data_IF_396362570737
#
_entry.id   IF_396362570737
#
_cell.length_a   1.000
_cell.length_b   1.000
_cell.length_c   1.000
_cell.angle_alpha   90.00
_cell.angle_beta   90.00
_cell.angle_gamma   90.00
#
_symmetry.space_group_name_H-M   'P 1'
#
loop_
_entity.id
_entity.type
_entity.pdbx_description
1 polymer ?
#
# COMPACT_ATOMS: atom_id res chain seq x y z
N UNK A 1 53.65 -21.33 27.79
CA UNK A 1 53.10 -22.34 26.47
C UNK A 1 51.70 -21.48 25.92
N UNK A 2 51.62 -20.67 24.87
CA UNK A 2 50.77 -20.07 24.17
C UNK A 2 50.57 -20.60 22.67
N UNK A 3 49.22 -20.99 22.68
CA UNK A 3 48.30 -21.97 22.09
C UNK A 3 48.47 -20.60 20.79
N UNK A 4 49.38 -20.13 19.68
CA UNK A 4 48.83 -19.90 18.21
C UNK A 4 48.02 -20.78 18.00
N UNK A 5 46.88 -19.83 17.55
CA UNK A 5 45.59 -20.40 16.78
C UNK A 5 46.01 -20.44 15.22
N UNK A 6 46.05 -21.67 14.41
CA UNK A 6 46.68 -21.61 12.80
C UNK A 6 45.32 -20.60 12.22
N UNK A 7 45.57 -19.14 12.13
CA UNK A 7 44.70 -18.52 11.06
C UNK A 7 45.64 -18.63 9.59
N UNK A 8 43.72 -19.28 9.31
CA UNK A 8 43.25 -19.47 7.63
C UNK A 8 43.03 -20.32 6.90
N UNK A 9 42.68 -21.32 7.65
CA UNK A 9 41.25 -22.69 7.22
C UNK A 9 39.70 -22.30 7.45
N UNK A 10 39.56 -21.43 8.81
CA UNK A 10 37.97 -21.30 8.55
C UNK A 10 37.74 -19.98 7.82
N UNK A 11 38.58 -19.15 7.36
CA UNK A 11 38.37 -18.10 6.82
C UNK A 11 37.66 -18.57 5.62
N UNK A 12 38.87 -19.43 4.69
CA UNK A 12 38.90 -19.95 3.73
C UNK A 12 37.27 -20.73 2.98
N UNK A 13 36.61 -21.57 4.19
CA UNK A 13 35.73 -22.52 4.30
C UNK A 13 34.23 -21.19 4.50
N UNK A 14 34.46 -20.53 5.31
CA UNK A 14 33.55 -19.61 5.59
C UNK A 14 33.11 -18.81 4.04
N UNK A 15 34.44 -18.12 3.22
CA UNK A 15 34.00 -17.79 2.13
C UNK A 15 33.60 -18.66 0.87
N UNK A 16 34.08 -20.10 0.73
CA UNK A 16 33.42 -20.81 -0.25
C UNK A 16 32.73 -20.80 0.10
N UNK A 17 31.66 -20.68 1.18
CA UNK A 17 29.94 -21.12 1.64
C UNK A 17 29.35 -20.25 1.23
N UNK A 18 29.85 -19.01 1.64
CA UNK A 18 29.35 -17.43 1.25
C UNK A 18 29.05 -17.61 -0.53
N UNK A 19 30.61 -17.76 -1.25
CA UNK A 19 30.52 -17.44 -2.09
C UNK A 19 29.34 -18.67 -3.08
N UNK A 20 29.00 -19.61 -2.38
CA UNK A 20 28.50 -20.97 -3.12
C UNK A 20 27.05 -20.23 -2.61
N UNK A 21 26.89 -19.83 -1.30
CA UNK A 21 25.36 -18.69 -1.05
C UNK A 21 24.62 -18.20 -2.08
N UNK A 22 25.88 -17.13 -2.54
CA UNK A 22 25.45 -15.91 -3.79
C UNK A 22 25.13 -16.70 -4.68
N UNK A 23 26.20 -17.32 -5.41
CA UNK A 23 25.88 -17.65 -6.60
C UNK A 23 24.60 -18.83 -6.47
N UNK A 24 23.75 -19.92 -5.60
CA UNK A 24 22.78 -19.99 -5.53
C UNK A 24 21.43 -19.63 -5.45
N UNK A 25 21.93 -18.50 -4.56
CA UNK A 25 20.92 -16.99 -5.09
C UNK A 25 20.46 -15.92 -6.09
N UNK A 26 21.75 -16.22 -6.92
CA UNK A 26 22.55 -15.58 -8.00
C UNK A 26 21.09 -16.27 -9.17
N UNK A 27 21.30 -18.08 -9.22
CA UNK A 27 20.94 -18.87 -10.11
C UNK A 27 19.71 -18.71 -9.92
N UNK A 28 18.92 -18.95 -8.90
CA UNK A 28 18.03 -18.60 -8.36
C UNK A 28 16.98 -17.37 -8.84
N UNK A 29 17.80 -16.45 -8.80
CA UNK A 29 16.92 -15.26 -9.16
C UNK A 29 16.71 -15.32 -10.83
N UNK A 30 17.89 -16.13 -11.50
CA UNK A 30 17.90 -16.01 -12.65
C UNK A 30 16.53 -17.10 -13.19
N UNK A 31 16.80 -18.16 -13.00
CA UNK A 31 15.64 -19.10 -13.82
C UNK A 31 14.37 -18.35 -12.88
N UNK A 32 14.02 -17.70 -11.94
CA UNK A 32 13.03 -17.30 -11.65
C UNK A 32 12.60 -16.20 -12.63
N UNK A 33 13.26 -15.25 -13.12
CA UNK A 33 13.07 -14.09 -13.90
C UNK A 33 12.82 -14.91 -15.67
N UNK A 34 13.65 -15.97 -15.68
CA UNK A 34 13.31 -16.79 -17.31
C UNK A 34 11.75 -17.44 -17.03
N UNK A 35 11.76 -18.10 -15.96
CA UNK A 35 10.34 -18.93 -16.03
C UNK A 35 9.57 -17.18 -15.77
N UNK A 36 9.22 -16.95 -15.09
CA UNK A 36 8.16 -14.86 -15.17
C UNK A 36 8.26 -14.58 -16.52
N UNK A 37 9.41 -14.30 -17.71
CA UNK A 37 9.83 -14.31 -18.94
C UNK A 37 8.95 -14.68 -19.99
N UNK A 38 8.91 -16.08 -19.90
CA UNK A 38 8.75 -17.44 -20.42
C UNK A 38 7.13 -17.56 -19.96
N UNK A 39 6.50 -17.82 -19.12
CA UNK A 39 4.87 -17.61 -18.96
C UNK A 39 4.35 -16.36 -19.58
N UNK A 40 4.44 -14.84 -19.27
CA UNK A 40 4.11 -13.67 -19.75
C UNK A 40 4.49 -13.73 -21.11
N UNK A 41 6.03 -14.28 -21.65
CA UNK A 41 5.76 -14.29 -23.47
C UNK A 41 4.85 -15.15 -23.80
N UNK A 42 5.06 -16.48 -23.81
CA UNK A 42 3.61 -17.46 -24.14
C UNK A 42 2.35 -16.74 -23.99
N UNK A 43 1.90 -16.15 -22.57
CA UNK A 43 0.66 -15.80 -22.37
C UNK A 43 0.68 -14.46 -23.81
N UNK A 44 1.59 -13.86 -24.00
CA UNK A 44 1.20 -12.44 -24.65
C UNK A 44 1.62 -12.91 -26.02
N UNK A 45 2.03 -14.01 -26.41
CA UNK A 45 2.30 -14.77 -27.62
C UNK A 45 0.87 -15.35 -28.27
N UNK A 46 0.36 -16.48 -27.32
CA UNK A 46 -1.27 -16.55 -27.04
C UNK A 46 -1.65 -15.77 -27.89
N UNK A 47 -2.21 -14.88 -26.68
CA UNK A 47 -3.02 -13.55 -27.51
C UNK A 47 -2.71 -13.09 -28.54
N UNK A 48 -1.86 -12.77 -29.39
CA UNK A 48 -1.75 -11.90 -30.34
C UNK A 48 -1.80 -13.12 -31.41
N UNK A 49 -1.63 -14.61 -31.46
CA UNK A 49 -1.76 -15.63 -31.93
C UNK A 49 -3.23 -15.65 -32.11
N UNK A 50 -3.96 -15.49 -31.29
CA UNK A 50 -5.52 -15.37 -31.49
C UNK A 50 -6.14 -14.28 -32.20
N UNK A 51 -5.41 -13.05 -32.27
CA UNK A 51 -6.06 -12.02 -33.10
C UNK A 51 -6.09 -10.86 -31.66
N UNK A 52 -6.52 -11.44 -30.19
CA UNK A 52 -6.74 -10.30 -29.69
C UNK A 52 -6.16 -9.41 -29.39
N UNK A 53 -4.95 -9.26 -29.72
CA UNK A 53 -3.85 -7.57 -29.32
C UNK A 53 -3.82 -7.16 -30.84
N UNK A 54 -3.90 -6.03 -31.11
CA UNK A 54 -4.23 -4.86 -32.13
C UNK A 54 -3.40 -3.80 -31.57
N UNK A 55 -1.75 -3.57 -32.40
CA UNK A 55 -0.72 -2.65 -31.74
C UNK A 55 -1.36 -1.32 -32.47
N UNK A 56 -2.43 -1.06 -33.47
CA UNK A 56 -2.48 -0.56 -33.90
C UNK A 56 -3.88 0.49 -33.20
N UNK A 57 -4.16 -0.21 -31.95
CA UNK A 57 -5.44 -0.32 -31.75
C UNK A 57 -4.66 0.27 -30.05
N UNK A 58 -3.78 -0.34 -29.49
CA UNK A 58 -2.99 0.30 -28.38
C UNK A 58 -2.66 2.21 -28.85
N UNK A 59 -1.97 2.20 -30.04
CA UNK A 59 -1.27 3.27 -30.51
C UNK A 59 -2.45 5.00 -30.49
N UNK A 60 -3.25 4.42 -30.28
CA UNK A 60 -4.62 5.31 -30.91
C UNK A 60 -5.32 5.29 -29.25
N UNK A 61 -5.65 3.82 -27.97
CA UNK A 61 -6.34 4.18 -27.14
C UNK A 61 -5.26 4.54 -25.89
N UNK A 62 -4.28 3.76 -25.81
CA UNK A 62 -3.35 3.79 -25.19
C UNK A 62 -2.90 5.10 -24.47
N UNK A 63 -2.63 5.95 -24.93
CA UNK A 63 -2.47 7.47 -24.13
C UNK A 63 -3.76 7.79 -23.34
N UNK A 64 -4.69 7.59 -23.86
CA UNK A 64 -6.08 8.02 -23.26
C UNK A 64 -5.83 7.06 -22.00
N UNK A 65 -5.30 5.86 -22.01
CA UNK A 65 -5.89 4.95 -21.06
C UNK A 65 -4.65 5.23 -19.69
N UNK A 66 -3.47 5.90 -20.52
CA UNK A 66 -2.09 6.34 -19.27
C UNK A 66 -2.63 7.38 -18.92
N UNK A 67 -3.27 8.41 -19.45
CA UNK A 67 -3.51 9.46 -18.96
C UNK A 67 -4.43 9.27 -17.06
N UNK A 68 -5.30 8.27 -17.71
CA UNK A 68 -5.81 7.85 -16.13
C UNK A 68 -5.42 7.52 -14.92
N UNK A 69 -3.65 6.91 -15.32
CA UNK A 69 -2.91 6.63 -14.23
C UNK A 69 -2.09 8.17 -13.48
N UNK A 70 -2.76 9.03 -14.18
CA UNK A 70 -2.41 10.66 -13.29
C UNK A 70 -3.42 10.94 -12.83
N UNK A 71 -4.72 10.38 -12.50
CA UNK A 71 -5.98 10.69 -12.05
C UNK A 71 -6.07 9.57 -10.53
N UNK A 72 -5.99 8.83 -10.99
CA UNK A 72 -4.97 7.47 -10.22
C UNK A 72 -4.33 7.68 -8.71
N UNK A 73 -3.05 8.10 -9.62
CA UNK A 73 -2.18 8.51 -8.42
C UNK A 73 -2.42 9.46 -7.79
N UNK A 74 -3.15 10.88 -8.46
CA UNK A 74 -3.66 12.18 -7.65
C UNK A 74 -4.88 11.75 -6.37
N UNK A 75 -5.78 10.99 -6.99
CA UNK A 75 -6.58 10.41 -5.78
C UNK A 75 -6.08 9.54 -4.78
N UNK A 76 -5.20 8.41 -4.55
CA UNK A 76 -4.63 8.02 -4.21
C UNK A 76 -3.73 8.46 -3.19
N UNK A 77 -2.62 9.80 -3.18
CA UNK A 77 -1.83 10.36 -3.15
C UNK A 77 -2.34 11.19 -1.88
N UNK A 78 -3.63 11.89 -2.34
CA UNK A 78 -4.20 12.64 -1.38
C UNK A 78 -5.82 11.75 -0.46
N UNK A 79 -6.41 10.75 -0.92
CA UNK A 79 -6.66 9.92 0.00
C UNK A 79 -5.82 9.61 1.14
N UNK A 80 -4.60 9.14 0.82
CA UNK A 80 -4.06 8.55 1.84
C UNK A 80 -3.38 9.35 3.22
N UNK A 81 -2.93 10.81 2.50
CA UNK A 81 -2.59 11.87 3.07
C UNK A 81 -3.65 12.24 4.55
N UNK A 82 -5.19 11.95 3.81
CA UNK A 82 -6.16 12.05 4.91
C UNK A 82 -6.48 10.98 5.54
N UNK A 83 -6.65 9.71 5.19
CA UNK A 83 -6.25 8.78 6.26
C UNK A 83 -5.53 8.47 7.28
N UNK A 84 -4.26 9.49 6.93
CA UNK A 84 -3.49 9.07 8.13
C UNK A 84 -3.85 10.33 8.90
N UNK A 85 -4.53 11.36 8.30
CA UNK A 85 -4.93 12.20 9.67
C UNK A 85 -6.16 11.38 10.29
N UNK A 86 -6.79 11.04 9.63
CA UNK A 86 -8.23 10.29 10.40
C UNK A 86 -7.69 9.08 11.22
N UNK A 87 -6.28 8.65 10.69
CA UNK A 87 -6.07 7.27 11.60
C UNK A 87 -5.60 8.01 12.82
N UNK A 88 -4.47 8.53 12.69
CA UNK A 88 -4.12 9.14 14.03
C UNK A 88 -4.83 10.14 15.22
N UNK A 89 -6.18 10.61 14.59
CA UNK A 89 -7.24 10.83 15.31
C UNK A 89 -8.17 10.02 15.58
N UNK A 90 -8.66 8.77 15.19
CA UNK A 90 -8.55 7.86 15.68
C UNK A 90 -8.35 6.98 16.72
N UNK A 91 -6.81 6.87 16.08
CA UNK A 91 -6.00 5.78 17.56
C UNK A 91 -5.89 6.60 18.49
N UNK A 92 -5.75 7.78 18.59
CA UNK A 92 -5.80 8.54 19.63
C UNK A 92 -7.56 8.53 20.24
N UNK A 93 -8.10 8.21 19.39
CA UNK A 93 -9.51 7.97 20.39
C UNK A 93 -9.67 6.60 20.97
N UNK A 94 -9.15 5.38 20.30
CA UNK A 94 -8.78 3.88 20.77
C UNK A 94 -7.92 4.48 21.89
N UNK A 95 -7.29 4.88 21.63
CA UNK A 95 -6.29 4.71 23.36
C UNK A 95 -6.79 5.76 24.43
N UNK A 96 -8.04 6.23 24.38
CA UNK A 96 -8.59 7.48 25.48
C UNK A 96 -9.08 6.52 26.42
N UNK A 97 -8.72 6.95 27.97
CA UNK A 97 -9.70 6.50 29.35
C UNK A 97 -10.86 7.52 29.03
N UNK A 98 -11.20 8.40 28.42
CA UNK A 98 -12.32 8.82 28.01
C UNK A 98 -13.29 7.87 27.50
N UNK A 99 -14.48 6.92 28.35
CA UNK A 99 -15.14 6.36 27.27
C UNK A 99 -16.21 6.50 26.50
N UNK A 100 -16.19 8.17 26.07
CA UNK A 100 -16.98 8.67 25.11
C UNK A 100 -16.00 9.00 23.66
N UNK A 101 -15.10 9.20 23.99
CA UNK A 101 -13.96 9.77 22.58
C UNK A 101 -13.51 8.02 22.27
N UNK A 102 -13.66 7.24 23.63
CA UNK A 102 -13.20 5.68 22.73
C UNK A 102 -14.46 5.24 21.96
N UNK A 103 -16.04 5.09 22.54
CA UNK A 103 -16.79 5.09 22.01
C UNK A 103 -16.98 5.12 20.84
N UNK A 104 -16.66 6.58 20.43
CA UNK A 104 -16.78 7.57 19.27
C UNK A 104 -15.81 6.69 18.08
N UNK A 105 -14.69 6.62 18.26
CA UNK A 105 -13.42 6.39 17.56
C UNK A 105 -13.29 4.29 17.76
N UNK A 106 -14.22 3.48 18.37
CA UNK A 106 -14.55 2.30 17.95
C UNK A 106 -15.66 1.78 17.07
N UNK A 107 -17.10 3.17 17.12
CA UNK A 107 -18.14 2.93 16.19
C UNK A 107 -17.43 3.24 14.95
N UNK A 108 -16.42 4.19 14.54
CA UNK A 108 -16.11 5.17 13.73
C UNK A 108 -15.53 3.49 12.75
N UNK A 109 -14.26 2.95 13.62
CA UNK A 109 -13.77 1.81 12.86
C UNK A 109 -14.62 0.59 13.08
N UNK A 110 -15.03 -0.02 13.99
CA UNK A 110 -15.91 -0.92 13.46
C UNK A 110 -16.83 -1.15 12.21
N UNK A 111 -17.78 0.19 12.44
CA UNK A 111 -18.78 0.58 10.71
C UNK A 111 -18.12 0.18 9.67
N UNK A 112 -17.21 1.35 9.56
CA UNK A 112 -16.17 1.38 8.14
C UNK A 112 -15.56 0.33 8.29
N UNK A 113 -14.87 -0.85 8.90
CA UNK A 113 -14.48 -1.41 8.22
C UNK A 113 -15.12 -2.73 8.34
N UNK A 114 -16.37 -2.98 9.01
CA UNK A 114 -17.59 -3.75 8.59
C UNK A 114 -17.94 -3.74 7.46
N UNK A 115 -18.01 -2.77 6.74
CA UNK A 115 -18.68 -2.53 5.42
C UNK A 115 -17.92 -2.46 4.01
N UNK A 116 -18.44 -3.28 2.94
CA UNK A 116 -17.54 -2.85 2.08
C UNK A 116 -17.10 -1.56 1.55
N UNK A 117 -15.93 -1.04 0.88
CA UNK A 117 -15.71 -0.04 0.51
C UNK A 117 -16.72 0.71 -1.01
N UNK A 118 -17.12 -0.22 -1.54
CA UNK A 118 -17.88 -0.56 -2.58
C UNK A 118 -19.43 0.87 -2.42
N UNK A 119 -19.98 0.01 -1.11
CA UNK A 119 -20.98 0.62 -0.59
C UNK A 119 -20.80 1.84 -0.10
N UNK A 120 -19.42 1.97 0.49
CA UNK A 120 -19.00 3.54 1.26
C UNK A 120 -18.80 4.44 -0.31
N UNK A 121 -18.15 4.12 -1.16
CA UNK A 121 -18.29 5.18 -2.54
C UNK A 121 -19.83 5.14 -3.12
N UNK A 122 -20.66 4.56 -3.08
CA UNK A 122 -21.76 4.52 -3.40
C UNK A 122 -22.70 5.52 -2.37
N UNK A 123 -22.71 4.95 -1.10
CA UNK A 123 -23.62 5.60 -0.28
C UNK A 123 -22.97 7.47 -0.46
N UNK A 124 -21.84 7.46 -0.01
CA UNK A 124 -21.22 9.23 -0.85
C UNK A 124 -21.87 9.43 -1.40
N UNK A 125 -21.75 9.12 -2.86
CA UNK A 125 -22.06 9.71 -3.94
C UNK A 125 -23.42 9.25 -4.47
N UNK A 126 -24.10 8.46 -4.23
CA UNK A 126 -25.70 8.42 -4.65
C UNK A 126 -26.99 8.13 -3.43
N UNK A 127 -26.64 8.65 -2.18
CA UNK A 127 -27.54 8.55 -1.19
C UNK A 127 -27.45 9.86 -0.35
N UNK A 128 -26.13 10.91 -0.04
CA UNK A 128 -25.81 11.99 0.41
C UNK A 128 -26.74 12.80 -0.27
N UNK A 129 -26.84 13.16 -1.79
CA UNK A 129 -27.74 13.66 -2.41
C UNK A 129 -29.48 13.84 -1.97
N UNK A 130 -29.90 12.93 -1.68
CA UNK A 130 -30.85 12.62 -0.95
C UNK A 130 -31.55 13.64 0.03
N UNK A 131 -30.24 13.49 1.11
CA UNK A 131 -30.63 14.63 2.26
C UNK A 131 -29.69 16.06 1.82
N UNK A 132 -29.51 16.56 0.69
CA UNK A 132 -29.35 17.50 0.02
C UNK A 132 -27.76 17.57 0.11
N UNK A 133 -26.83 16.61 0.40
CA UNK A 133 -25.80 16.71 0.41
C UNK A 133 -25.02 16.21 -1.12
N UNK A 134 -24.69 17.64 -1.82
CA UNK A 134 -24.03 17.10 -3.11
C UNK A 134 -22.90 17.48 -2.92
N UNK A 135 -21.80 15.76 -2.97
CA UNK A 135 -20.08 16.47 -3.57
C UNK A 135 -20.05 15.27 -4.89
N UNK A 136 -19.15 16.16 -5.59
CA UNK A 136 -18.36 15.35 -6.96
C UNK A 136 -18.50 14.66 -6.76
N UNK A 137 -17.74 14.05 -7.74
CA UNK A 137 -17.35 12.19 -7.79
C UNK A 137 -16.13 12.24 -7.29
N UNK A 138 -15.08 13.16 -7.67
CA UNK A 138 -13.70 12.85 -7.43
C UNK A 138 -13.50 13.21 -6.16
N UNK A 139 -14.59 13.96 -5.28
CA UNK A 139 -14.40 14.43 -3.88
C UNK A 139 -14.88 13.03 -3.15
N UNK A 140 -16.10 12.33 -4.07
CA UNK A 140 -16.74 11.61 -3.19
C UNK A 140 -15.72 10.29 -3.01
N UNK A 141 -15.15 10.07 -3.85
CA UNK A 141 -13.87 8.68 -4.16
C UNK A 141 -12.59 9.19 -2.86
N UNK A 142 -12.43 10.69 -3.11
CA UNK A 142 -11.22 11.10 -2.14
C UNK A 142 -11.98 10.84 -0.27
N UNK A 143 -12.96 11.19 -0.46
CA UNK A 143 -13.46 10.76 1.20
C UNK A 143 -14.09 9.69 1.33
N UNK A 144 -14.78 8.78 0.22
CA UNK A 144 -14.80 7.29 0.75
C UNK A 144 -13.60 7.22 1.09
N UNK A 145 -12.36 6.73 0.47
CA UNK A 145 -11.19 5.92 0.48
C UNK A 145 -10.49 6.54 1.62
N UNK A 146 -10.33 7.61 1.59
CA UNK A 146 -10.02 8.82 3.17
C UNK A 146 -10.83 7.77 4.34
N UNK A 147 -11.61 7.51 4.67
CA UNK A 147 -12.48 7.20 5.48
C UNK A 147 -12.25 5.60 5.84
N UNK A 148 -12.26 4.88 4.66
CA UNK A 148 -11.79 3.85 4.47
C UNK A 148 -10.63 2.89 5.11
N UNK A 149 -9.69 3.60 4.37
CA UNK A 149 -8.42 2.88 5.01
C UNK A 149 -8.05 3.96 6.02
N UNK A 150 -8.24 5.36 6.59
CA UNK A 150 -8.03 5.94 7.89
C UNK A 150 -8.63 4.73 9.03
N UNK A 151 -9.40 4.19 9.22
CA UNK A 151 -10.37 3.05 10.02
C UNK A 151 -9.34 1.80 10.12
N UNK A 152 -9.04 1.46 8.87
CA UNK A 152 -7.56 0.53 9.27
C UNK A 152 -6.35 0.65 9.72
N UNK A 153 -5.42 2.31 9.00
CA UNK A 153 -4.58 2.87 9.71
C UNK A 153 -4.94 2.98 10.96
N UNK A 154 -6.16 3.36 11.26
CA UNK A 154 -6.05 3.52 13.27
C UNK A 154 -6.19 2.60 13.90
N UNK A 155 -5.96 1.08 13.15
CA UNK A 155 -5.82 -0.29 14.20
C UNK A 155 -4.21 -0.51 14.00
N UNK A 156 -3.52 0.32 12.90
CA UNK A 156 -2.41 -0.04 12.95
C UNK A 156 -1.55 0.57 13.24
N UNK A 157 -2.40 2.04 13.79
CA UNK A 157 -1.06 3.20 14.50
C UNK A 157 -1.50 2.52 16.17
N UNK A 158 -2.66 2.75 16.27
CA UNK A 158 -2.93 1.79 18.15
C UNK A 158 -2.20 0.39 17.61
N UNK A 159 -1.89 -0.53 17.25
CA UNK A 159 -1.34 -1.78 17.54
C UNK A 159 0.35 -1.61 17.34
N UNK A 160 0.88 -0.13 16.22
CA UNK A 160 2.46 0.06 16.43
C UNK A 160 2.82 0.79 18.06
N UNK A 161 1.76 1.44 18.66
CA UNK A 161 1.99 1.92 19.61
C UNK A 161 2.00 1.41 21.35
N UNK A 162 1.17 -0.11 20.58
CA UNK A 162 1.42 -0.96 21.67
C UNK A 162 2.21 -2.31 21.69
N UNK A 163 2.85 -2.10 20.34
CA UNK A 163 3.91 -2.71 20.12
C UNK A 163 5.49 -2.85 20.80
N UNK A 164 5.53 -1.45 21.36
CA UNK A 164 6.73 -0.71 21.74
C UNK A 164 6.66 -2.10 23.24
N UNK A 165 7.88 -2.67 23.65
CA UNK A 165 7.96 -3.23 24.94
C UNK A 165 7.23 -2.21 26.47
N UNK A 166 6.57 -3.07 27.09
CA UNK A 166 6.32 -2.37 28.52
C UNK A 166 7.15 -1.63 28.99
N UNK A 167 8.45 -2.88 29.34
CA UNK A 167 9.71 -2.65 30.01
C UNK A 167 10.11 -0.97 29.74
N UNK A 168 10.00 -0.57 28.23
CA UNK A 168 10.49 0.61 27.67
C UNK A 168 10.10 1.78 28.51
N UNK A 169 8.71 1.38 28.27
CA UNK A 169 8.18 2.64 29.55
C UNK A 169 7.79 2.77 30.65
N UNK A 170 8.29 1.60 31.73
CA UNK A 170 8.62 1.43 33.10
C UNK A 170 9.79 2.12 33.49
N UNK A 171 10.65 1.30 32.76
CA UNK A 171 12.27 1.95 32.82
C UNK A 171 12.13 3.82 33.11
N UNK A 172 11.49 4.31 31.92
CA UNK A 172 11.68 5.46 31.60
C UNK A 172 10.53 6.35 32.54
N UNK A 173 9.66 5.67 33.62
CA UNK A 173 8.86 5.96 34.34
C UNK A 173 9.67 5.42 35.52
N UNK A 174 10.31 4.83 36.09
CA UNK A 174 11.27 4.45 37.31
C UNK A 174 12.49 5.78 37.14
N UNK A 175 12.92 6.50 35.69
CA UNK A 175 13.84 7.66 35.77
C UNK A 175 12.92 9.04 35.99
N UNK A 176 11.89 8.97 36.36
CA UNK A 176 10.88 10.38 36.99
C UNK A 176 10.67 10.46 35.48
N UNK A 177 10.90 10.06 34.30
CA UNK A 177 10.22 10.92 32.87
C UNK A 177 8.76 10.90 33.31
N UNK A 178 8.11 12.11 32.42
CA UNK A 178 6.36 12.22 32.68
C UNK A 178 6.44 11.75 31.67
N UNK A 179 4.56 11.19 31.43
CA UNK A 179 4.06 10.40 30.56
C UNK A 179 4.52 10.46 29.10
N UNK A 180 4.24 11.98 29.14
CA UNK A 180 4.04 13.19 27.67
C UNK A 180 5.59 12.74 26.89
N UNK A 181 6.74 12.95 27.97
CA UNK A 181 7.97 13.04 27.38
C UNK A 181 8.47 11.32 26.91
N UNK A 182 7.85 10.12 27.83
CA UNK A 182 7.85 8.95 27.58
C UNK A 182 7.32 8.51 25.88
N UNK A 183 6.09 8.93 26.16
CA UNK A 183 5.56 8.94 24.53
C UNK A 183 6.37 9.67 23.89
N UNK A 184 6.62 10.65 23.40
CA UNK A 184 6.97 11.36 22.31
C UNK A 184 8.37 11.11 22.19
N UNK A 185 9.78 10.66 23.32
CA UNK A 185 11.18 9.87 23.37
C UNK A 185 11.20 9.10 22.98
N UNK A 186 10.22 8.30 23.33
CA UNK A 186 10.44 6.60 23.49
C UNK A 186 9.59 6.12 22.82
N UNK A 187 7.89 6.01 22.66
CA UNK A 187 7.26 5.24 22.45
C UNK A 187 6.78 5.39 20.97
N UNK A 188 6.65 6.68 20.73
CA UNK A 188 6.76 7.56 19.37
C UNK A 188 7.28 7.10 18.27
N UNK A 189 8.84 7.46 18.33
CA UNK A 189 9.96 7.02 17.30
C UNK A 189 9.97 5.56 16.92
N UNK A 190 9.28 4.68 18.09
CA UNK A 190 9.60 3.33 18.06
C UNK A 190 8.45 2.94 16.98
N UNK A 191 7.42 3.30 17.41
CA UNK A 191 6.19 3.20 16.70
C UNK A 191 5.65 3.58 15.25
N UNK A 192 6.46 4.66 14.90
CA UNK A 192 6.76 5.14 14.06
C UNK A 192 7.41 4.34 13.06
N UNK A 193 8.67 4.07 13.21
CA UNK A 193 9.07 2.48 12.45
C UNK A 193 8.30 1.61 11.97
N UNK A 194 7.25 1.17 12.68
CA UNK A 194 6.13 0.11 12.72
C UNK A 194 5.29 0.34 11.89
N UNK A 195 5.09 1.47 12.14
CA UNK A 195 3.50 2.22 11.52
C UNK A 195 3.87 2.28 9.72
N UNK A 196 5.60 3.23 9.56
CA UNK A 196 5.58 3.60 8.28
C UNK A 196 5.55 2.41 7.17
N UNK A 197 6.40 1.23 7.03
CA UNK A 197 5.72 0.13 6.21
C UNK A 197 4.50 -0.16 5.72
N UNK A 198 3.62 -0.21 6.82
CA UNK A 198 2.15 -0.52 7.02
C UNK A 198 1.27 0.64 5.98
N UNK A 199 1.95 1.89 6.57
CA UNK A 199 0.85 3.09 5.44
C UNK A 199 1.52 2.94 3.73
N UNK A 200 2.46 2.30 4.13
CA UNK A 200 3.32 2.51 2.39
C UNK A 200 2.42 1.15 1.76
N UNK A 201 2.40 -0.50 2.46
CA UNK A 201 1.31 -1.38 1.83
C UNK A 201 0.02 -0.86 1.60
N UNK A 202 -0.61 -0.40 2.46
CA UNK A 202 -2.09 0.65 2.14
C UNK A 202 -1.86 1.42 1.46
N UNK A 203 -1.15 1.80 0.57
CA UNK A 203 -1.13 2.87 -0.34
C UNK A 203 -0.91 2.27 -1.71
N UNK A 204 -0.04 1.05 -1.32
CA UNK A 204 -0.25 0.49 -2.48
C UNK A 204 -1.13 -0.69 -2.95
N UNK A 205 -2.23 -0.91 -1.75
CA UNK A 205 -3.59 -1.23 -1.83
C UNK A 205 -4.15 -0.60 -2.63
N UNK A 206 -4.45 0.66 -2.15
CA UNK A 206 -5.14 2.12 -2.65
C UNK A 206 -5.31 2.52 -3.71
N UNK A 207 -3.99 2.31 -4.74
CA UNK A 207 -4.03 2.52 -6.08
C UNK A 207 -4.71 1.16 -6.93
N UNK A 208 -4.84 0.10 -6.24
CA UNK A 208 -5.88 -0.74 -7.01
C UNK A 208 -7.36 -0.52 -6.72
N UNK A 209 -7.36 -0.02 -5.62
CA UNK A 209 -8.89 0.08 -5.06
C UNK A 209 -9.78 1.32 -5.63
N UNK A 210 -8.66 2.25 -5.92
CA UNK A 210 -8.99 3.05 -6.41
C UNK A 210 -9.58 3.33 -7.66
N UNK A 211 -9.93 1.55 -8.46
CA UNK A 211 -10.20 1.22 -9.38
C UNK A 211 -11.79 1.81 -9.02
N UNK A 212 -12.58 1.18 -7.69
CA UNK A 212 -13.49 1.11 -7.38
C UNK A 212 -14.94 2.72 -7.65
N UNK A 213 -14.02 3.68 -7.46
CA UNK A 213 -14.32 5.02 -7.84
C UNK A 213 -15.02 5.42 -9.32
N UNK A 214 -14.51 4.24 -10.36
CA UNK A 214 -14.95 4.07 -11.76
C UNK A 214 -16.48 3.97 -11.53
N UNK A 215 -16.94 3.06 -10.94
CA UNK A 215 -18.60 2.99 -10.40
C UNK A 215 -19.00 4.58 -10.15
N UNK A 216 -18.63 5.45 -10.08
CA UNK A 216 -19.40 6.84 -9.74
C UNK A 216 -18.65 7.92 -10.41
N UNK A 217 -18.16 7.22 -12.40
CA UNK A 217 -17.82 7.74 -13.06
C UNK A 217 -16.40 8.95 -13.02
N UNK A 218 -15.57 8.64 -11.96
CA UNK A 218 -14.14 9.68 -11.49
C UNK A 218 -13.73 8.68 -12.90
N UNK A 219 -12.83 9.84 -13.45
CA UNK A 219 -12.45 9.16 -15.07
C UNK A 219 -10.62 9.10 -14.79
N UNK A 220 -10.73 7.74 -13.73
CA UNK A 220 -8.81 7.25 -13.72
C UNK A 220 -8.86 6.21 -14.13
N UNK A 221 -7.91 5.34 -14.16
CA UNK A 221 -7.06 4.53 -15.12
C UNK A 221 -8.09 3.29 -15.70
N UNK A 222 -9.16 2.83 -14.92
CA UNK A 222 -10.01 1.55 -15.48
C UNK A 222 -11.17 2.50 -15.48
N UNK A 223 -11.65 3.69 -15.96
CA UNK A 223 -12.90 4.21 -16.27
C UNK A 223 -12.67 4.72 -17.88
N UNK A 224 -10.92 5.07 -17.87
CA UNK A 224 -10.53 5.15 -19.42
C UNK A 224 -10.69 3.91 -20.03
N UNK A 225 -10.08 2.84 -19.64
CA UNK A 225 -9.86 1.71 -20.59
C UNK A 225 -11.19 0.81 -21.04
N UNK A 226 -12.47 1.19 -19.54
CA UNK A 226 -13.49 0.60 -20.13
C UNK A 226 -14.42 1.62 -20.98
N UNK A 227 -13.61 2.77 -20.88
CA UNK A 227 -14.61 3.57 -21.94
C UNK A 227 -13.94 3.57 -23.62
N UNK A 228 -12.49 3.14 -23.35
CA UNK A 228 -12.05 2.68 -24.68
C UNK A 228 -12.41 1.77 -24.91
N UNK A 229 -12.52 0.27 -24.26
CA UNK A 229 -13.10 -0.87 -24.66
C UNK A 229 -14.24 -0.24 -25.51
N UNK A 230 -15.50 -0.42 -25.15
CA UNK A 230 -16.77 -0.21 -25.42
C UNK A 230 -16.79 0.97 -26.66
N UNK A 231 -16.36 2.12 -26.61
CA UNK A 231 -16.16 2.93 -27.87
C UNK A 231 -15.32 2.19 -29.32
N UNK A 232 -14.44 0.92 -28.79
CA UNK A 232 -13.83 0.53 -29.96
C UNK A 232 -14.42 -1.03 -30.06
N UNK A 233 -15.11 -1.81 -29.01
CA UNK A 233 -15.52 -3.09 -29.10
C UNK A 233 -14.59 -3.88 -28.81
N UNK A 234 -13.17 -2.99 -28.26
CA UNK A 234 -12.35 -4.24 -27.73
C UNK A 234 -11.62 -3.92 -25.94
N UNK A 235 -12.86 -4.57 -25.34
CA UNK A 235 -12.91 -4.39 -24.07
C UNK A 235 -11.79 -5.65 -23.58
N UNK A 236 -11.74 -6.38 -24.17
CA UNK A 236 -10.25 -7.08 -23.63
C UNK A 236 -8.93 -6.75 -23.62
N UNK A 237 -8.67 -6.44 -24.61
CA UNK A 237 -6.93 -5.80 -24.89
C UNK A 237 -7.31 -4.14 -24.09
N UNK A 238 -8.36 -3.65 -23.73
CA UNK A 238 -8.68 -2.27 -23.24
C UNK A 238 -8.31 -2.43 -21.59
N UNK A 239 -8.65 -3.75 -21.11
CA UNK A 239 -8.81 -4.34 -19.97
C UNK A 239 -7.34 -5.11 -19.60
N UNK A 240 -6.47 -5.70 -20.44
CA UNK A 240 -5.75 -5.62 -20.75
C UNK A 240 -4.58 -5.18 -20.27
N UNK A 241 -4.23 -3.88 -20.60
CA UNK A 241 -3.99 -2.13 -20.93
C UNK A 241 -3.88 -2.04 -19.42
N UNK A 242 -4.93 -1.68 -19.37
CA UNK A 242 -5.27 -1.23 -17.61
C UNK A 242 -4.43 -2.39 -16.38
N UNK A 243 -4.87 -3.41 -16.35
CA UNK A 243 -3.84 -3.88 -15.53
C UNK A 243 -2.38 -4.33 -15.67
N UNK A 244 -2.43 -3.89 -17.08
CA UNK A 244 -0.27 -3.48 -17.26
C UNK A 244 -0.43 -2.73 -16.82
N UNK A 245 -0.84 -1.65 -16.66
CA UNK A 245 -0.50 -0.06 -15.88
C UNK A 245 -0.56 -0.03 -14.72
N UNK A 246 -1.77 -0.85 -14.11
CA UNK A 246 -1.74 -0.65 -12.56
C UNK A 246 -0.71 -2.10 -11.83
N UNK A 247 -0.14 -2.45 -12.70
CA UNK A 247 0.80 -3.48 -12.22
C UNK A 247 2.10 -3.14 -12.21
N UNK A 248 2.42 -2.12 -13.10
CA UNK A 248 3.72 -1.36 -13.51
C UNK A 248 3.52 -0.35 -12.21
N UNK A 249 2.60 0.07 -11.89
CA UNK A 249 2.51 1.20 -10.92
C UNK A 249 2.63 0.52 -9.43
N UNK A 250 2.27 -0.35 -9.36
CA UNK A 250 2.17 -0.93 -7.76
C UNK A 250 4.13 -1.69 -7.73
N UNK A 251 4.47 -1.98 -8.73
CA UNK A 251 6.26 -2.37 -9.07
C UNK A 251 6.76 -1.31 -8.75
N UNK A 252 6.49 0.08 -8.88
CA UNK A 252 7.45 1.35 -8.63
C UNK A 252 6.99 2.02 -7.10
N UNK A 253 5.99 1.84 -6.39
CA UNK A 253 5.57 2.15 -5.73
C UNK A 253 5.94 1.07 -4.55
N UNK A 254 6.18 -0.15 -4.76
CA UNK A 254 6.63 -1.66 -4.11
C UNK A 254 7.98 -1.26 -4.06
N UNK A 255 8.77 -1.08 -5.07
CA UNK A 255 10.17 -0.97 -4.92
C UNK A 255 10.77 0.82 -3.97
N UNK A 256 9.95 1.49 -4.07
CA UNK A 256 10.07 2.87 -3.13
C UNK A 256 9.91 2.57 -1.96
N UNK A 257 9.12 1.51 -1.27
CA UNK A 257 8.45 1.47 -0.15
C UNK A 257 9.70 0.37 0.27
N UNK A 258 9.81 -1.11 -0.52
CA UNK A 258 11.26 -2.00 0.10
C UNK A 258 12.66 -0.94 0.54
N UNK A 259 12.86 -0.37 -0.10
CA UNK A 259 13.70 1.01 -0.02
C UNK A 259 13.72 1.59 1.41
N UNK A 260 12.63 1.92 1.75
CA UNK A 260 12.32 2.84 2.83
C UNK A 260 11.91 1.76 4.07
N UNK A 261 11.30 0.64 4.25
CA UNK A 261 11.73 -0.44 5.04
C UNK A 261 13.05 -0.69 5.38
N UNK A 262 13.82 -0.90 4.21
CA UNK A 262 15.65 -1.05 4.25
C UNK A 262 16.25 -0.08 4.97
N UNK A 263 15.85 1.59 5.13
CA UNK A 263 16.61 2.73 5.48
C UNK A 263 15.67 2.85 7.12
N UNK A 264 14.95 2.54 7.30
CA UNK A 264 14.34 2.12 8.73
C UNK A 264 14.32 0.85 9.09
N UNK A 265 14.92 -0.24 8.87
CA UNK A 265 15.54 -1.63 10.08
C UNK A 265 16.84 -1.22 10.26
N UNK A 266 17.98 -0.45 9.45
CA UNK A 266 18.97 0.13 9.71
C UNK A 266 19.17 0.62 11.02
N UNK A 267 18.14 1.41 11.90
CA UNK A 267 18.20 2.00 13.00
C UNK A 267 17.83 1.40 14.26
N UNK A 268 17.80 -0.10 13.79
CA UNK A 268 17.67 -1.00 15.08
C UNK A 268 19.02 -2.31 15.66
N UNK A 269 20.21 -1.70 14.52
CA UNK A 269 21.46 -1.84 14.68
C UNK A 269 22.64 -1.40 15.57
#
# INVERSE_FOLDING_TARGET
>A
MTREGIPGRDDTIVQRVRLAQKRASTWFKVKFALVWAALIGAFVVALYLAGEIDLGWTATWGPLILDGARTTILLTVISIVLAVILAILGALGRLSSNAVVYAIASLYVSLVRGTPLLVQISFIYLALPQVGLVIPAFESGIIALSFNYGAYLTEIFRAGIQAVPPGQREAAQALGMHERHVMRRIVLPQAVRIVIPAIGNDFIAMIKDSALVSTIAVQELLWRAERAGRQSLNSLQALLVAALVYWVLTIVFSFFQERLEKRMARGDR
#
